data_IF_418711884094
#
_entry.id   IF_418711884094
#
_cell.length_a   1.000
_cell.length_b   1.000
_cell.length_c   1.000
_cell.angle_alpha   90.00
_cell.angle_beta   90.00
_cell.angle_gamma   90.00
#
_symmetry.space_group_name_H-M   'P 1'
#
loop_
_entity.id
_entity.type
_entity.pdbx_description
1 polymer ?
#
# COMPACT_ATOMS: atom_id res chain seq x y z
N UNK A 1 -10.87 10.73 0.99
CA UNK A 1 -11.62 9.46 1.53
C UNK A 1 -12.32 8.82 0.71
N UNK A 2 -13.27 9.08 0.17
CA UNK A 2 -13.97 8.63 -1.30
C UNK A 2 -13.21 8.04 -2.13
N UNK A 3 -12.24 8.84 -2.72
CA UNK A 3 -11.07 8.54 -3.87
C UNK A 3 -10.84 7.13 -4.03
N UNK A 4 -9.78 6.61 -2.54
CA UNK A 4 -9.19 5.70 -2.00
C UNK A 4 -10.32 4.00 -1.60
N UNK A 5 -11.33 4.61 -1.33
CA UNK A 5 -12.31 3.73 -1.00
C UNK A 5 -12.95 3.54 -2.98
N UNK A 6 -13.08 4.48 -3.61
CA UNK A 6 -13.53 3.96 -4.93
C UNK A 6 -12.35 3.23 -5.81
N UNK A 7 -10.82 3.35 -5.52
CA UNK A 7 -10.06 3.00 -5.64
C UNK A 7 -9.98 1.01 -5.55
N UNK A 8 -10.40 1.47 -4.59
CA UNK A 8 -10.59 -0.40 -3.13
C UNK A 8 -11.95 -1.22 -3.94
N UNK A 9 -12.85 -0.22 -4.26
CA UNK A 9 -14.08 -1.18 -5.13
C UNK A 9 -13.85 -1.38 -6.17
N UNK A 10 -13.05 -0.97 -7.36
CA UNK A 10 -12.73 -1.16 -8.54
C UNK A 10 -11.55 -2.26 -8.50
N UNK A 11 -10.77 -2.42 -7.94
CA UNK A 11 -10.07 -3.59 -7.47
C UNK A 11 -10.56 -5.17 -7.16
N UNK A 12 -11.55 -5.04 -6.43
CA UNK A 12 -12.64 -5.86 -5.89
C UNK A 12 -13.76 -6.41 -6.88
N UNK A 13 -13.71 -5.51 -8.17
CA UNK A 13 -14.88 -6.12 -8.99
C UNK A 13 -14.05 -6.74 -10.52
N UNK A 14 -12.73 -6.25 -10.66
CA UNK A 14 -11.83 -6.62 -11.87
C UNK A 14 -11.88 -8.30 -11.55
N UNK A 15 -12.83 -8.81 -12.35
CA UNK A 15 -13.04 -10.15 -13.42
C UNK A 15 -11.73 -11.07 -14.00
N UNK A 16 -11.01 -11.77 -13.45
CA UNK A 16 -9.62 -11.85 -14.08
C UNK A 16 -10.13 -13.11 -14.55
N UNK A 17 -9.20 -13.88 -15.73
CA UNK A 17 -9.47 -15.24 -16.22
C UNK A 17 -8.71 -16.03 -14.96
N UNK A 18 -8.65 -17.32 -14.86
CA UNK A 18 -8.39 -17.97 -13.82
C UNK A 18 -6.90 -18.02 -13.76
N UNK A 19 -6.12 -17.83 -14.49
CA UNK A 19 -4.73 -17.60 -14.38
C UNK A 19 -4.01 -16.42 -13.83
N UNK A 20 -4.49 -15.48 -13.51
CA UNK A 20 -4.21 -14.22 -12.75
C UNK A 20 -4.51 -13.93 -11.35
N UNK A 21 -6.14 -14.72 -11.39
CA UNK A 21 -6.80 -14.64 -9.75
C UNK A 21 -5.76 -14.57 -8.47
N UNK A 22 -4.74 -15.65 -8.61
CA UNK A 22 -3.90 -15.33 -7.32
C UNK A 22 -3.10 -14.22 -7.19
N UNK A 23 -2.50 -13.50 -8.27
CA UNK A 23 -1.95 -12.54 -8.31
C UNK A 23 -2.65 -11.02 -8.17
N UNK A 24 -3.43 -11.10 -8.07
CA UNK A 24 -4.75 -10.36 -8.65
C UNK A 24 -5.33 -10.04 -6.77
N UNK A 25 -5.78 -11.27 -6.39
CA UNK A 25 -5.81 -11.50 -4.78
C UNK A 25 -4.73 -11.17 -4.05
N UNK A 26 -3.65 -11.66 -4.22
CA UNK A 26 -2.09 -11.37 -3.75
C UNK A 26 -2.09 -9.25 -3.71
N UNK A 27 -2.50 -8.90 -4.83
CA UNK A 27 -2.38 -7.35 -4.90
C UNK A 27 -3.49 -6.42 -4.40
N UNK A 28 -4.55 -6.91 -4.15
CA UNK A 28 -5.72 -6.88 -3.43
C UNK A 28 -5.10 -6.60 -1.89
N UNK A 29 -4.79 -7.59 -1.45
CA UNK A 29 -4.53 -8.23 -0.25
C UNK A 29 -3.18 -7.17 0.74
N UNK A 30 -2.20 -6.59 -0.61
CA UNK A 30 -1.78 -5.63 -0.11
C UNK A 30 -2.25 -4.04 0.00
N UNK A 31 -3.15 -3.88 -0.60
CA UNK A 31 -3.55 -2.84 -0.84
C UNK A 31 -4.36 -2.50 0.76
N UNK A 32 -5.02 -3.66 1.16
CA UNK A 32 -6.38 -3.51 2.12
C UNK A 32 -5.20 -3.40 3.57
N UNK A 33 -4.29 -4.24 3.17
CA UNK A 33 -3.00 -3.97 4.38
C UNK A 33 -2.72 -2.30 4.90
N UNK A 34 -2.01 -2.01 3.44
CA UNK A 34 -1.96 -0.55 3.40
C UNK A 34 -3.26 0.61 4.34
N UNK A 35 -4.04 0.38 3.58
CA UNK A 35 -5.20 1.35 3.61
C UNK A 35 -6.01 0.79 5.33
N UNK A 36 -5.73 -0.49 6.16
CA UNK A 36 -5.40 -0.69 7.14
C UNK A 36 -4.73 -0.03 8.22
N UNK A 37 -3.56 0.09 7.59
CA UNK A 37 -2.52 0.86 8.15
C UNK A 37 -2.31 2.56 8.44
N UNK A 38 -2.52 2.75 7.11
CA UNK A 38 -3.22 4.58 7.12
C UNK A 38 -4.36 4.74 8.04
N UNK A 39 -5.46 3.97 8.61
CA UNK A 39 -6.72 4.36 8.98
C UNK A 39 -6.00 4.29 10.51
N UNK A 40 -4.98 3.36 11.07
CA UNK A 40 -5.11 2.90 12.17
C UNK A 40 -3.51 3.38 12.97
N UNK A 41 -2.90 4.95 11.86
CA UNK A 41 -2.19 5.36 12.25
C UNK A 41 -0.55 4.91 12.44
N UNK A 42 -0.29 3.40 11.78
CA UNK A 42 0.72 2.80 11.93
C UNK A 42 1.67 3.05 10.70
N UNK A 43 2.81 3.45 10.61
CA UNK A 43 3.84 3.54 9.46
C UNK A 43 3.85 2.67 8.99
N UNK A 44 4.51 2.40 7.49
CA UNK A 44 4.80 1.58 6.48
C UNK A 44 6.32 1.55 6.04
N UNK A 45 6.92 0.30 6.16
CA UNK A 45 8.50 0.52 5.54
C UNK A 45 8.45 0.58 4.51
N UNK A 46 9.16 1.07 3.91
CA UNK A 46 9.52 1.40 2.50
C UNK A 46 11.11 1.56 2.04
N UNK A 47 11.38 1.81 0.61
CA UNK A 47 12.66 1.43 -0.02
C UNK A 47 12.45 2.73 -0.84
N UNK A 48 13.51 3.30 -1.01
CA UNK A 48 13.48 4.13 -2.17
C UNK A 48 14.90 3.63 -2.87
N UNK A 49 14.83 3.67 -3.98
CA UNK A 49 15.54 3.02 -5.13
C UNK A 49 16.59 4.12 -5.61
N UNK A 50 15.90 5.20 -5.71
CA UNK A 50 16.83 6.23 -6.36
C UNK A 50 17.91 6.49 -5.33
N UNK A 51 17.64 6.79 -3.66
CA UNK A 51 18.93 7.16 -2.76
C UNK A 51 19.11 5.79 -2.31
N UNK A 52 18.42 4.24 -2.23
CA UNK A 52 18.87 3.04 -1.95
C UNK A 52 18.73 2.87 -0.51
N UNK A 53 18.00 3.88 -0.31
CA UNK A 53 17.64 4.06 1.27
C UNK A 53 16.31 3.03 2.06
N UNK A 54 16.22 2.70 2.89
CA UNK A 54 15.08 2.47 4.04
C UNK A 54 14.52 3.74 4.37
N UNK A 55 13.01 3.59 4.54
CA UNK A 55 12.32 4.84 5.50
C UNK A 55 10.82 4.30 5.88
N UNK A 56 10.48 4.62 6.58
CA UNK A 56 9.51 4.88 7.49
C UNK A 56 8.04 5.85 6.55
N UNK A 57 7.35 5.41 6.06
CA UNK A 57 6.25 6.63 5.54
C UNK A 57 5.12 6.34 6.88
N UNK A 58 4.44 7.81 6.99
CA UNK A 58 3.42 7.61 7.83
C UNK A 58 2.35 8.18 7.56
N UNK A 59 1.24 8.26 7.91
CA UNK A 59 0.05 8.04 7.24
C UNK A 59 -0.54 9.06 6.67
N UNK A 60 0.29 10.78 7.52
CA UNK A 60 0.27 11.67 7.11
C UNK A 60 1.55 12.43 5.56
N UNK A 61 2.04 11.13 4.96
CA UNK A 61 2.89 11.09 3.94
C UNK A 61 4.63 12.00 4.49
N UNK A 62 4.31 11.68 5.90
CA UNK A 62 5.96 12.06 6.54
C UNK A 62 6.53 10.80 6.18
N UNK A 63 7.98 11.29 5.58
CA UNK A 63 9.36 9.92 5.42
C UNK A 63 10.24 10.67 6.28
N UNK A 64 10.69 9.24 6.90
CA UNK A 64 11.48 9.06 8.08
C UNK A 64 12.81 8.22 7.02
N UNK A 65 14.07 8.38 6.92
CA UNK A 65 14.86 7.21 6.15
C UNK A 65 15.67 6.67 7.60
N UNK A 66 16.06 5.48 7.58
CA UNK A 66 16.73 4.76 8.70
C UNK A 66 17.93 5.72 9.67
N UNK A 67 18.42 6.57 8.68
CA UNK A 67 19.86 6.90 9.45
C UNK A 67 19.11 8.63 9.76
N UNK A 68 18.02 9.37 10.05
CA UNK A 68 17.74 9.97 10.54
C UNK A 68 16.49 9.68 11.97
N UNK A 69 16.94 8.89 11.86
CA UNK A 69 15.97 8.04 13.52
C UNK A 69 16.85 8.60 14.66
#
# INVERSE_FOLDING_TARGET
MEEIEQEVLDLLQRKTDNTDELTVRFRNAVMLERVKKKLLGIPVARYDKEKRRAYLEYPDGRKVYEDEQ
#
